data_IF_514936223964
#
_entry.id   IF_514936223964
#
_cell.length_a   1.000
_cell.length_b   1.000
_cell.length_c   1.000
_cell.angle_alpha   90.00
_cell.angle_beta   90.00
_cell.angle_gamma   90.00
#
_symmetry.space_group_name_H-M   'P 1'
#
loop_
_entity.id
_entity.type
_entity.pdbx_description
1 polymer ?
#
# COMPACT_ATOMS: atom_id res chain seq x y z
N UNK A 1 -19.80 -22.10 -25.31
CA UNK A 1 -18.23 -20.96 -25.62
C UNK A 1 -18.21 -20.95 -27.10
N UNK A 2 -18.46 -19.55 -26.94
CA UNK A 2 -18.29 -18.92 -28.86
C UNK A 2 -17.12 -18.76 -28.56
N UNK A 3 -16.20 -18.65 -30.15
CA UNK A 3 -15.33 -18.25 -30.25
C UNK A 3 -15.09 -16.54 -30.67
N UNK A 4 -14.27 -15.66 -30.28
CA UNK A 4 -14.05 -13.79 -29.94
C UNK A 4 -12.89 -13.52 -31.03
N UNK A 5 -12.86 -12.28 -31.13
CA UNK A 5 -11.80 -11.52 -31.99
C UNK A 5 -10.73 -11.03 -30.87
N UNK A 6 -9.84 -10.95 -30.50
CA UNK A 6 -8.37 -9.77 -29.85
C UNK A 6 -7.94 -8.79 -30.94
N UNK A 7 -8.33 -7.86 -31.15
CA UNK A 7 -7.40 -7.18 -31.66
C UNK A 7 -6.56 -6.15 -31.13
N UNK A 8 -5.39 -6.20 -31.31
CA UNK A 8 -4.15 -5.31 -30.68
C UNK A 8 -3.34 -4.00 -31.41
N UNK A 9 -3.34 -3.13 -30.77
CA UNK A 9 -3.18 -2.10 -31.18
C UNK A 9 -1.53 -1.56 -31.43
N UNK A 10 -0.73 -3.02 -31.73
CA UNK A 10 0.76 -2.57 -31.72
C UNK A 10 1.22 -3.23 -32.36
N UNK A 11 2.33 -3.46 -32.67
CA UNK A 11 3.52 -4.16 -33.03
C UNK A 11 3.45 -6.04 -32.57
N UNK A 12 3.39 -6.81 -33.40
CA UNK A 12 4.08 -8.25 -32.64
C UNK A 12 6.03 -7.90 -31.77
N UNK A 13 6.40 -7.62 -32.54
CA UNK A 13 7.70 -7.15 -32.27
C UNK A 13 7.63 -6.51 -30.92
N UNK A 14 6.76 -5.21 -30.71
CA UNK A 14 6.61 -4.69 -29.32
C UNK A 14 5.83 -5.44 -28.55
N UNK A 15 4.90 -6.37 -28.43
CA UNK A 15 4.69 -7.61 -27.94
C UNK A 15 5.39 -8.50 -27.12
N UNK A 16 6.61 -8.61 -28.12
CA UNK A 16 7.49 -9.89 -27.46
C UNK A 16 7.96 -9.43 -26.93
N UNK A 17 8.67 -8.13 -26.98
CA UNK A 17 9.71 -7.17 -25.80
C UNK A 17 9.43 -7.33 -24.83
N UNK A 18 7.61 -6.86 -24.53
CA UNK A 18 7.20 -6.49 -22.92
C UNK A 18 7.61 -7.91 -22.16
N UNK A 19 8.13 -7.74 -20.84
CA UNK A 19 8.12 -8.51 -19.72
C UNK A 19 6.90 -9.45 -19.34
N UNK A 20 7.25 -10.56 -19.09
CA UNK A 20 5.90 -11.66 -19.31
C UNK A 20 5.11 -11.07 -17.87
N UNK A 21 5.51 -10.26 -17.07
CA UNK A 21 4.72 -10.05 -15.90
C UNK A 21 4.91 -8.33 -15.41
N UNK A 22 3.70 -7.81 -15.42
CA UNK A 22 3.99 -6.51 -14.72
C UNK A 22 4.73 -6.30 -13.08
N UNK A 23 5.83 -5.23 -13.09
CA UNK A 23 5.98 -5.03 -11.92
C UNK A 23 5.02 -4.79 -11.06
N UNK A 24 4.76 -5.39 -10.03
CA UNK A 24 3.65 -5.42 -9.29
C UNK A 24 3.58 -3.95 -8.29
N UNK A 25 3.02 -3.59 -8.14
CA UNK A 25 1.84 -2.20 -7.37
C UNK A 25 2.48 -1.66 -6.14
N UNK A 26 2.97 -3.15 -5.16
CA UNK A 26 3.45 -2.69 -4.13
C UNK A 26 4.80 -2.09 -3.92
N UNK A 27 5.49 -2.58 -5.14
CA UNK A 27 6.59 -1.55 -5.21
C UNK A 27 6.60 -0.40 -6.05
N UNK A 28 5.69 0.13 -6.45
CA UNK A 28 5.29 1.20 -7.23
C UNK A 28 4.22 2.12 -6.83
N UNK A 29 3.29 2.17 -5.01
CA UNK A 29 2.67 2.60 -5.11
C UNK A 29 2.65 3.26 -3.35
N UNK A 30 2.30 4.42 -2.83
CA UNK A 30 2.10 4.65 -1.08
C UNK A 30 1.65 3.49 -0.57
N UNK A 31 2.14 3.32 0.51
CA UNK A 31 2.11 2.14 1.23
C UNK A 31 1.12 2.82 2.19
N UNK A 32 0.59 4.17 2.65
CA UNK A 32 0.19 4.56 4.09
C UNK A 32 -0.91 3.61 4.03
N UNK A 33 -2.24 3.32 2.92
CA UNK A 33 -3.49 2.93 3.23
C UNK A 33 -3.00 1.66 3.62
N UNK A 34 -2.48 0.49 3.55
CA UNK A 34 -1.88 -0.36 3.90
C UNK A 34 -1.25 -0.56 4.87
N UNK A 35 -0.45 0.37 5.38
CA UNK A 35 0.19 0.62 6.90
C UNK A 35 -0.64 0.63 7.71
N UNK A 36 -1.74 1.70 7.41
CA UNK A 36 -2.37 2.10 7.86
C UNK A 36 -3.85 0.72 8.52
N UNK A 37 -4.19 0.10 7.91
CA UNK A 37 -5.30 -0.78 7.94
C UNK A 37 -4.25 -2.43 8.14
N UNK A 38 -2.93 -2.20 7.98
CA UNK A 38 -2.26 -3.53 8.90
C UNK A 38 -1.98 -3.09 10.22
N UNK A 39 -2.13 -2.04 10.87
CA UNK A 39 -1.87 -1.43 12.02
C UNK A 39 -3.13 -1.71 12.45
N UNK A 40 -4.44 -1.40 12.11
CA UNK A 40 -5.67 -1.47 12.57
C UNK A 40 -6.14 -3.26 13.08
N UNK A 41 -5.36 -3.96 12.34
CA UNK A 41 -5.79 -5.13 11.91
C UNK A 41 -4.39 -5.53 13.60
N UNK A 42 -3.74 -4.88 13.91
CA UNK A 42 -2.54 -5.69 15.14
C UNK A 42 -1.56 -6.10 14.57
N UNK A 43 -1.28 -6.31 13.17
CA UNK A 43 -0.10 -7.38 12.43
C UNK A 43 1.00 -6.76 12.74
N UNK A 44 1.47 -5.85 13.91
CA UNK A 44 2.81 -5.72 14.30
C UNK A 44 3.92 -5.27 13.45
N UNK A 45 4.99 -5.31 13.12
CA UNK A 45 6.33 -4.97 12.58
C UNK A 45 5.77 -5.08 11.01
N UNK A 46 5.47 -4.34 10.37
CA UNK A 46 5.46 -3.93 8.81
C UNK A 46 6.86 -4.72 8.02
N UNK A 47 7.92 -4.52 8.64
CA UNK A 47 9.20 -4.99 8.11
C UNK A 47 9.23 -6.18 8.29
N UNK A 48 8.77 -7.54 9.42
CA UNK A 48 8.89 -8.00 9.44
C UNK A 48 7.61 -8.96 9.01
N UNK A 49 6.27 -8.72 8.56
CA UNK A 49 5.27 -9.26 7.29
C UNK A 49 5.88 -9.69 6.17
N UNK A 50 5.25 -11.35 6.03
CA UNK A 50 5.29 -11.96 5.14
C UNK A 50 5.21 -11.82 3.15
N UNK A 51 5.74 -10.52 2.98
CA UNK A 51 5.14 -9.89 2.29
C UNK A 51 5.75 -11.10 0.74
N UNK A 52 4.70 -11.15 -0.38
CA UNK A 52 5.26 -12.33 -1.48
C UNK A 52 6.56 -11.66 -2.43
N UNK A 53 6.00 -10.15 -2.64
CA UNK A 53 6.93 -8.91 -3.05
C UNK A 53 7.06 -8.15 -1.84
N UNK A 54 8.65 -8.18 -0.87
CA UNK A 54 8.87 -7.25 -0.21
C UNK A 54 8.99 -5.35 -0.53
N UNK A 55 7.84 -4.48 -0.82
CA UNK A 55 8.23 -3.34 -0.64
C UNK A 55 9.84 -2.21 -0.34
N UNK A 56 10.06 -1.83 -0.76
CA UNK A 56 11.33 -0.81 -0.25
C UNK A 56 11.00 -0.35 0.92
N UNK A 57 12.37 -0.14 1.91
CA UNK A 57 11.62 -0.24 3.36
C UNK A 57 11.86 1.71 3.20
N UNK A 58 12.58 2.70 2.43
CA UNK A 58 12.18 3.66 1.95
C UNK A 58 10.44 4.21 1.55
N UNK A 59 9.72 3.26 0.85
CA UNK A 59 8.04 3.50 0.82
C UNK A 59 7.48 3.11 2.19
N UNK A 60 7.84 2.39 3.17
CA UNK A 60 7.60 1.76 4.21
C UNK A 60 7.39 3.24 4.98
N UNK A 61 8.81 3.82 5.16
CA UNK A 61 9.02 4.89 6.13
C UNK A 61 8.45 6.22 5.31
N UNK A 62 8.32 6.49 4.30
CA UNK A 62 7.73 7.98 3.51
C UNK A 62 6.02 7.51 4.00
N UNK A 63 5.44 6.34 4.06
CA UNK A 63 3.93 5.99 4.69
C UNK A 63 3.47 6.14 5.83
N UNK A 64 4.66 5.76 6.90
CA UNK A 64 4.60 5.41 8.10
C UNK A 64 5.12 7.11 8.65
N UNK A 65 5.60 8.46 7.88
CA UNK A 65 5.36 9.77 7.86
C UNK A 65 4.58 10.45 7.62
N UNK A 66 4.07 9.88 6.61
CA UNK A 66 2.98 10.32 6.19
C UNK A 66 1.55 10.48 7.31
N UNK A 67 1.27 8.88 7.81
CA UNK A 67 0.14 8.80 8.87
C UNK A 67 0.71 9.52 9.90
N UNK A 68 1.88 9.45 10.77
CA UNK A 68 2.46 10.31 11.77
C UNK A 68 1.83 11.69 11.62
N UNK A 69 2.23 12.31 10.01
CA UNK A 69 1.87 14.11 9.81
C UNK A 69 0.26 14.18 10.02
N UNK A 70 -0.39 12.82 9.51
CA UNK A 70 -1.84 13.12 9.41
C UNK A 70 -2.49 12.45 11.17
N UNK A 71 -1.52 12.83 12.05
CA UNK A 71 -1.90 12.70 13.17
C UNK A 71 -3.03 11.10 13.42
N UNK A 72 -2.58 10.26 12.52
CA UNK A 72 -2.82 8.88 12.26
C UNK A 72 -2.65 7.57 13.29
N UNK A 73 -1.32 7.83 13.44
CA UNK A 73 -0.55 6.37 14.37
C UNK A 73 0.29 7.75 14.78
N UNK A 74 1.00 6.74 16.56
CA UNK A 74 1.52 7.38 17.53
C UNK A 74 2.69 6.45 17.63
N UNK A 75 3.87 6.39 17.05
CA UNK A 75 5.32 6.18 17.77
C UNK A 75 5.38 5.54 19.19
N UNK A 76 5.08 4.88 19.79
CA UNK A 76 5.11 4.14 21.14
C UNK A 76 6.72 4.13 21.58
N UNK A 77 7.56 4.84 22.20
CA UNK A 77 9.13 4.49 22.17
C UNK A 77 9.08 3.11 22.88
N UNK A 78 8.15 2.73 24.09
CA UNK A 78 8.72 1.31 24.62
C UNK A 78 7.78 0.19 24.07
N UNK A 79 7.29 0.02 22.53
CA UNK A 79 6.50 -0.65 21.85
C UNK A 79 7.02 -0.52 20.66
N UNK A 80 7.13 -2.15 20.26
CA UNK A 80 7.85 -2.42 18.31
C UNK A 80 6.79 -1.99 17.63
N UNK A 81 5.71 -1.83 18.11
CA UNK A 81 4.59 -1.34 16.71
C UNK A 81 4.07 -0.14 17.03
N UNK A 82 3.48 -0.02 16.10
CA UNK A 82 2.59 1.59 15.98
C UNK A 82 1.73 1.23 16.24
N UNK A 83 0.82 2.48 17.07
CA UNK A 83 -0.70 2.34 18.04
C UNK A 83 -1.33 3.43 17.21
N UNK A 84 -2.41 2.86 17.01
CA UNK A 84 -3.68 3.90 16.08
C UNK A 84 -3.87 4.97 17.65
N UNK A 85 -3.69 6.58 16.63
CA UNK A 85 -5.07 7.38 17.23
C UNK A 85 -6.07 7.03 17.15
N UNK A 86 -7.48 7.84 18.09
CA UNK A 86 -8.51 7.52 17.57
C UNK A 86 -8.64 8.11 16.09
N UNK A 87 -8.36 8.89 15.45
CA UNK A 87 -8.11 9.87 14.21
C UNK A 87 -7.96 8.55 13.24
N UNK A 88 -7.02 8.17 13.66
CA UNK A 88 -6.72 6.59 12.44
C UNK A 88 -7.53 5.63 12.47
N UNK A 89 -8.06 4.90 13.69
CA UNK A 89 -9.44 4.31 13.45
C UNK A 89 -10.67 5.00 12.93
N UNK A 90 -10.69 5.99 12.81
CA UNK A 90 -11.55 6.73 11.59
C UNK A 90 -11.04 6.44 10.62
N UNK A 91 -10.28 6.89 10.08
CA UNK A 91 -9.65 6.92 8.84
C UNK A 91 -9.80 5.55 8.43
N UNK A 92 -8.93 4.35 9.31
CA UNK A 92 -9.02 3.28 8.76
C UNK A 92 -10.36 2.31 8.30
N UNK A 93 -11.58 3.15 8.78
CA UNK A 93 -13.02 2.87 7.76
C UNK A 93 -12.83 3.27 7.03
N UNK A 94 -12.63 3.92 6.36
CA UNK A 94 -13.07 4.46 4.83
C UNK A 94 -11.76 3.69 3.56
N UNK A 95 -12.62 3.28 2.57
CA UNK A 95 -12.35 3.02 1.54
C UNK A 95 -11.28 3.88 0.49
N UNK A 96 -10.69 4.83 1.25
CA UNK A 96 -9.89 6.09 0.66
C UNK A 96 -8.60 5.76 0.81
N UNK A 97 -7.58 6.97 0.27
CA UNK A 97 -6.41 7.41 0.56
C UNK A 97 -6.50 7.68 2.47
N UNK A 98 -5.45 7.72 2.98
CA UNK A 98 -5.77 8.36 4.13
C UNK A 98 -5.77 9.78 4.18
N UNK A 99 -4.64 10.62 3.38
CA UNK A 99 -4.80 11.92 2.74
C UNK A 99 -6.32 12.41 2.29
N UNK A 100 -7.03 12.05 1.78
CA UNK A 100 -8.49 11.99 1.13
C UNK A 100 -9.37 11.54 2.03
N UNK A 101 -9.33 10.82 3.14
CA UNK A 101 -9.66 10.38 4.30
C UNK A 101 -9.84 11.55 5.61
N UNK A 102 -9.01 12.12 5.30
CA UNK A 102 -8.62 13.45 6.37
C UNK A 102 -9.06 14.74 6.41
N UNK A 103 -9.70 14.89 4.75
CA UNK A 103 -10.44 16.39 4.18
C UNK A 103 -11.70 15.88 4.38
N UNK A 104 -12.73 14.93 4.38
CA UNK A 104 -13.52 14.87 4.75
C UNK A 104 -14.35 14.63 6.17
#
# INVERSE_FOLDING_TARGET
>A
VSEGICIRLYSEDDFLSRPEFTDPEILRTNLASVILQMTALGLGDIAAFPFVEAPDKRNIQDGVRLLEELGAITTDEQASAYKLTPLGRQLSQLPVDPRLARMV
#
